data_IF_744768801551
#
_entry.id   IF_744768801551
#
_cell.length_a   1.000
_cell.length_b   1.000
_cell.length_c   1.000
_cell.angle_alpha   90.00
_cell.angle_beta   90.00
_cell.angle_gamma   90.00
#
_symmetry.space_group_name_H-M   'P 1'
#
loop_
_entity.id
_entity.type
_entity.pdbx_description
1 polymer ?
#
# COMPACT_ATOMS: atom_id res chain seq x y z
N UNK A 1 -4.28 -36.52 1.85
CA UNK A 1 -4.54 -35.67 2.34
C UNK A 1 -3.62 -34.54 2.62
N UNK A 2 -1.74 -35.38 3.43
CA UNK A 2 -1.11 -35.18 3.50
C UNK A 2 -0.17 -34.27 2.83
N UNK A 3 0.02 -34.70 1.67
CA UNK A 3 0.61 -34.39 0.48
C UNK A 3 -0.37 -32.97 -0.33
N UNK A 4 -1.57 -32.98 0.19
CA UNK A 4 -2.02 -31.87 -0.69
C UNK A 4 -2.18 -30.16 0.31
N UNK A 5 -2.32 -30.79 1.58
CA UNK A 5 -1.73 -29.81 2.78
C UNK A 5 -0.23 -29.18 2.78
N UNK A 6 0.49 -30.03 2.55
CA UNK A 6 1.90 -29.25 2.18
C UNK A 6 1.82 -28.72 0.65
N UNK A 7 1.34 -28.93 -0.15
CA UNK A 7 1.05 -28.47 -1.41
C UNK A 7 0.56 -27.07 -1.25
N UNK A 8 -0.96 -26.95 -0.37
CA UNK A 8 -1.07 -25.35 -0.36
C UNK A 8 -0.36 -24.48 0.26
N UNK A 9 0.24 -25.29 1.04
CA UNK A 9 1.82 -24.49 1.82
C UNK A 9 2.22 -23.99 1.13
N UNK A 10 3.14 -24.39 0.53
CA UNK A 10 4.22 -24.18 -0.85
C UNK A 10 3.36 -23.15 -1.40
N UNK A 11 2.02 -23.71 -2.14
CA UNK A 11 1.37 -22.26 -3.04
C UNK A 11 0.89 -20.87 -2.42
N UNK A 12 0.69 -20.98 -0.82
CA UNK A 12 0.85 -19.93 -0.17
C UNK A 12 1.87 -18.53 0.09
N UNK A 13 3.26 -19.69 0.23
CA UNK A 13 4.22 -19.43 0.94
C UNK A 13 4.92 -18.74 -0.76
N UNK A 14 4.13 -19.11 -2.27
CA UNK A 14 4.77 -18.29 -3.40
C UNK A 14 3.80 -17.24 -3.40
N UNK A 15 2.54 -16.83 -3.40
CA UNK A 15 1.99 -15.96 -3.35
C UNK A 15 2.32 -14.50 -2.39
N UNK A 16 3.00 -15.52 -0.61
CA UNK A 16 3.26 -14.39 0.04
C UNK A 16 4.29 -13.51 -0.55
N UNK A 17 5.11 -14.37 -1.46
CA UNK A 17 6.65 -13.73 -2.40
C UNK A 17 6.04 -12.85 -3.14
N UNK A 18 5.46 -13.14 -4.36
CA UNK A 18 4.38 -12.34 -4.86
C UNK A 18 4.01 -10.88 -4.41
N UNK A 19 3.01 -11.41 -3.47
CA UNK A 19 2.77 -10.19 -2.58
C UNK A 19 3.44 -9.00 -1.99
N UNK A 20 4.72 -9.47 -1.48
CA UNK A 20 5.78 -8.83 -1.04
C UNK A 20 6.70 -8.20 -2.30
N UNK A 21 6.59 -8.69 -3.21
CA UNK A 21 7.14 -8.10 -4.53
C UNK A 21 6.14 -6.77 -5.09
N UNK A 22 5.12 -6.75 -4.97
CA UNK A 22 4.43 -6.03 -5.61
C UNK A 22 3.64 -4.76 -4.45
N UNK A 23 3.92 -5.74 -3.30
CA UNK A 23 4.18 -4.10 -2.08
C UNK A 23 5.25 -3.73 -2.23
N UNK A 24 6.45 -3.74 -2.95
CA UNK A 24 7.61 -3.03 -3.08
C UNK A 24 7.43 -2.11 -3.98
N UNK A 25 6.84 -2.27 -5.01
CA UNK A 25 6.56 -1.71 -6.60
C UNK A 25 5.20 -0.58 -5.88
N UNK A 26 4.26 -1.21 -5.28
CA UNK A 26 2.60 -0.06 -4.91
C UNK A 26 3.33 0.95 -3.41
N UNK A 27 4.28 0.81 -2.81
CA UNK A 27 5.26 1.52 -2.31
C UNK A 27 6.30 2.57 -3.00
N UNK A 28 7.04 1.96 -3.57
CA UNK A 28 7.46 3.53 -4.25
C UNK A 28 6.74 4.17 -5.47
N UNK A 29 5.06 3.87 -6.08
CA UNK A 29 4.21 4.16 -6.56
C UNK A 29 3.42 5.61 -5.76
N UNK A 30 3.17 4.92 -4.64
CA UNK A 30 2.98 5.81 -3.54
C UNK A 30 3.58 7.27 -3.08
N UNK A 31 5.15 6.68 -2.88
CA UNK A 31 5.81 7.73 -2.59
C UNK A 31 6.45 8.77 -3.57
N UNK A 32 6.40 7.95 -5.03
CA UNK A 32 6.05 9.09 -6.17
C UNK A 32 5.32 9.81 -6.22
N UNK A 33 3.48 9.69 -6.01
CA UNK A 33 2.93 10.32 -6.09
C UNK A 33 2.73 11.79 -4.83
N UNK A 34 2.80 10.87 -3.27
CA UNK A 34 3.35 12.16 -3.16
C UNK A 34 4.40 13.16 -3.04
N UNK A 35 5.37 12.78 -3.47
CA UNK A 35 6.18 13.69 -4.09
C UNK A 35 5.92 14.81 -4.64
N UNK A 36 5.09 14.20 -5.72
CA UNK A 36 4.50 15.03 -7.15
C UNK A 36 3.81 15.61 -6.94
N UNK A 37 2.80 15.77 -5.82
CA UNK A 37 1.71 16.04 -5.35
C UNK A 37 2.33 17.59 -4.12
N UNK A 38 3.11 16.91 -3.47
CA UNK A 38 3.80 18.26 -2.55
C UNK A 38 4.62 19.02 -3.34
N UNK A 39 5.60 18.57 -4.36
CA UNK A 39 6.33 19.65 -5.93
C UNK A 39 5.41 20.95 -6.17
N UNK A 40 4.36 19.77 -6.81
CA UNK A 40 3.11 20.80 -7.24
C UNK A 40 2.37 21.97 -6.83
N UNK A 41 1.94 21.69 -5.18
CA UNK A 41 1.28 22.27 -4.21
C UNK A 41 2.48 23.22 -3.40
N UNK A 42 3.67 23.29 -3.55
CA UNK A 42 4.58 23.74 -3.28
C UNK A 42 4.62 25.08 -3.88
N UNK A 43 5.25 24.55 -5.60
CA UNK A 43 4.99 25.89 -6.77
C UNK A 43 3.80 26.79 -6.70
N UNK A 44 2.97 25.71 -6.32
CA UNK A 44 1.28 26.66 -6.73
C UNK A 44 1.22 27.79 -5.77
N UNK A 45 2.00 27.84 -3.88
CA UNK A 45 2.15 28.08 -3.15
C UNK A 45 2.53 29.21 -3.02
N UNK A 46 4.05 29.08 -3.91
CA UNK A 46 5.22 30.16 -4.28
C UNK A 46 4.39 31.25 -5.21
N UNK A 47 3.64 30.99 -5.72
CA UNK A 47 2.65 31.69 -6.83
C UNK A 47 1.62 32.10 -6.00
N UNK A 48 1.18 31.97 -5.59
CA UNK A 48 0.20 32.76 -5.00
C UNK A 48 0.81 33.34 -4.19
N UNK A 49 1.69 33.33 -3.19
CA UNK A 49 2.63 34.11 -2.41
C UNK A 49 3.00 35.77 -3.11
N UNK A 50 3.94 34.95 -4.44
CA UNK A 50 4.27 36.26 -4.81
C UNK A 50 3.52 37.47 -5.75
N UNK A 51 1.98 36.68 -5.79
CA UNK A 51 0.76 37.32 -6.22
C UNK A 51 -0.24 38.40 -4.88
N UNK A 52 0.54 38.15 -3.68
CA UNK A 52 0.38 38.55 -2.81
C UNK A 52 -0.58 38.70 -1.80
N UNK A 53 -1.17 36.84 -1.90
CA UNK A 53 -2.04 36.20 -0.97
C UNK A 53 -1.25 35.76 -0.10
N UNK A 54 -1.95 36.08 1.22
CA UNK A 54 -1.87 35.50 2.51
C UNK A 54 -1.92 33.79 2.33
N UNK A 55 -0.78 33.35 3.32
CA UNK A 55 -0.01 32.04 2.97
C UNK A 55 -1.56 31.25 3.81
N UNK A 56 -2.36 31.40 4.55
CA UNK A 56 -3.50 30.38 5.05
C UNK A 56 -4.58 30.75 3.84
N UNK A 57 -5.29 31.80 3.08
CA UNK A 57 -5.75 31.74 1.92
C UNK A 57 -5.26 30.99 0.71
N UNK A 58 -3.91 31.48 0.53
CA UNK A 58 -3.65 30.66 -0.85
C UNK A 58 -3.24 28.90 -0.21
N UNK A 59 -3.09 28.98 0.70
CA UNK A 59 -3.43 27.37 1.07
C UNK A 59 -4.55 26.58 0.85
N UNK A 60 -6.28 27.06 0.83
CA UNK A 60 -7.25 26.78 0.36
C UNK A 60 -7.38 26.52 -0.67
N UNK A 61 -6.87 27.62 -1.42
CA UNK A 61 -6.81 28.05 -2.90
C UNK A 61 -5.90 27.12 -3.49
N UNK A 62 -4.58 26.85 -3.63
CA UNK A 62 -3.85 25.72 -3.92
C UNK A 62 -4.60 24.19 -4.08
N UNK A 63 -5.33 24.02 -2.89
CA UNK A 63 -5.81 22.70 -2.49
C UNK A 63 -6.80 22.60 -3.04
N UNK A 64 -7.78 23.84 -3.27
CA UNK A 64 -9.01 23.36 -4.18
C UNK A 64 -8.55 23.46 -6.07
N UNK A 65 -7.46 23.92 -6.38
CA UNK A 65 -7.04 23.56 -7.53
C UNK A 65 -7.03 22.73 -8.04
N UNK A 66 -8.17 22.45 -9.66
CA UNK A 66 -8.27 21.02 -9.92
C UNK A 66 -7.01 19.67 -10.54
N UNK A 67 -5.98 20.41 -10.74
CA UNK A 67 -4.53 19.78 -10.99
C UNK A 67 -3.81 19.35 -9.47
N UNK A 68 -4.27 20.11 -8.46
CA UNK A 68 -3.35 20.15 -6.90
C UNK A 68 -4.62 18.71 -6.48
N UNK A 69 -5.33 19.32 -6.65
CA UNK A 69 -7.02 17.80 -6.46
C UNK A 69 -7.06 16.56 -6.91
N UNK A 70 -6.26 16.60 -8.22
CA UNK A 70 -6.09 15.32 -8.53
C UNK A 70 -5.05 14.78 -8.19
N UNK A 71 -4.05 15.52 -8.02
CA UNK A 71 -2.91 15.25 -7.55
C UNK A 71 -2.98 14.26 -5.93
N UNK A 72 -3.43 14.69 -5.20
CA UNK A 72 -4.04 14.38 -3.83
C UNK A 72 -4.92 13.22 -3.60
N UNK A 73 -5.70 13.13 -4.78
CA UNK A 73 -6.50 11.77 -5.18
C UNK A 73 -5.66 10.92 -5.70
N UNK A 74 -4.94 11.30 -6.22
CA UNK A 74 -3.76 10.04 -7.01
C UNK A 74 -3.35 9.76 -5.69
N UNK A 75 -2.51 10.53 -4.60
CA UNK A 75 -1.48 10.28 -3.49
C UNK A 75 -2.27 9.23 -3.01
N UNK A 76 -3.46 9.87 -2.29
CA UNK A 76 -4.88 9.07 -1.09
C UNK A 76 -4.63 7.64 -2.10
N UNK A 77 -5.45 7.32 -3.52
CA UNK A 77 -5.26 6.14 -3.99
C UNK A 77 -4.68 5.34 -3.88
N UNK A 78 -3.19 5.97 -4.05
CA UNK A 78 -1.87 4.58 -4.07
C UNK A 78 -1.44 4.63 -2.49
N UNK A 79 -1.67 5.46 -1.45
CA UNK A 79 -1.50 5.11 -0.38
C UNK A 79 -2.86 4.06 0.09
N UNK A 80 -4.07 3.82 -0.47
CA UNK A 80 -4.90 2.88 0.01
C UNK A 80 -4.52 1.53 -0.57
N UNK A 81 -3.67 1.65 -1.91
CA UNK A 81 -3.60 0.51 -2.32
C UNK A 81 -2.87 -0.31 -2.02
N UNK A 82 -1.36 0.52 -1.22
CA UNK A 82 -0.36 0.06 -0.63
C UNK A 82 -0.44 -0.72 0.80
N UNK A 83 -1.76 0.06 1.34
CA UNK A 83 -2.27 -0.20 2.99
C UNK A 83 -2.96 -2.04 2.44
N UNK A 84 -3.69 -1.79 1.59
CA UNK A 84 -4.43 -3.00 1.01
C UNK A 84 -3.46 -4.17 1.03
N UNK A 85 -2.64 -3.83 0.46
CA UNK A 85 -1.87 -4.82 0.07
C UNK A 85 -0.59 -5.09 1.35
N UNK A 86 -0.59 -4.63 2.30
CA UNK A 86 0.31 -4.69 3.53
C UNK A 86 -1.06 -5.78 4.30
N UNK A 87 -1.93 -5.58 4.25
CA UNK A 87 -2.95 -6.02 4.80
C UNK A 87 -3.17 -7.37 4.14
N UNK A 88 -3.21 -7.76 3.41
CA UNK A 88 -3.12 -9.26 2.35
C UNK A 88 -2.02 -9.99 2.79
N UNK A 89 -0.82 -9.45 2.89
CA UNK A 89 0.08 -9.99 3.09
C UNK A 89 0.17 -10.67 4.91
N UNK A 90 -0.77 -9.91 5.61
CA UNK A 90 -0.88 -10.29 6.77
C UNK A 90 -1.68 -11.17 7.08
N UNK A 91 -2.74 -11.03 6.30
CA UNK A 91 -3.77 -12.16 5.98
C UNK A 91 -2.97 -13.55 5.67
N UNK A 92 -2.06 -13.47 4.52
CA UNK A 92 -1.53 -14.57 4.35
C UNK A 92 -0.76 -15.82 4.80
N UNK A 93 0.23 -14.25 5.49
CA UNK A 93 0.56 -15.05 6.95
C UNK A 93 -0.16 -15.76 8.07
N UNK A 94 -1.18 -15.38 8.35
CA UNK A 94 -1.69 -15.65 9.32
C UNK A 94 -2.04 -17.57 8.41
N UNK A 95 -2.83 -17.41 7.54
CA UNK A 95 -3.26 -18.79 6.57
C UNK A 95 -2.24 -19.27 7.04
N UNK A 96 -1.00 -18.96 6.44
CA UNK A 96 0.20 -20.27 5.96
C UNK A 96 0.44 -20.44 7.78
N UNK A 97 -0.06 -19.84 8.65
CA UNK A 97 0.41 -20.29 9.97
C UNK A 97 -0.72 -21.13 10.81
N UNK A 98 -1.94 -21.23 10.30
CA UNK A 98 -2.98 -22.00 10.78
C UNK A 98 -3.01 -23.41 9.66
N UNK A 99 -2.54 -23.04 8.59
CA UNK A 99 -1.75 -24.46 7.92
C UNK A 99 -0.61 -25.30 8.23
N UNK A 100 0.21 -24.15 8.67
CA UNK A 100 1.75 -25.03 9.79
C UNK A 100 1.02 -26.02 10.67
N UNK A 101 -0.20 -25.14 11.53
CA UNK A 101 -0.74 -25.57 12.54
C UNK A 101 -1.50 -26.80 12.52
N UNK A 102 -2.19 -27.13 11.57
CA UNK A 102 -3.04 -28.13 11.33
C UNK A 102 -1.91 -29.37 10.43
N UNK A 103 -1.17 -29.31 9.52
CA UNK A 103 0.10 -30.33 9.53
C UNK A 103 0.33 -30.77 10.80
N UNK A 104 1.23 -29.65 11.79
CA UNK A 104 1.16 -30.64 12.93
C UNK A 104 0.85 -31.39 13.58
N UNK A 105 -0.95 -30.97 13.95
CA UNK A 105 -1.69 -31.71 14.40
C UNK A 105 -1.77 -33.28 13.76
N UNK A 106 -1.63 -32.82 12.30
CA UNK A 106 -1.78 -34.57 11.75
C UNK A 106 -0.82 -35.22 12.41
N UNK A 107 0.04 -34.73 12.04
CA UNK A 107 1.79 -35.85 12.27
C UNK A 107 1.53 -36.03 13.79
N UNK A 108 0.76 -35.22 14.57
CA UNK A 108 0.84 -35.49 16.22
C UNK A 108 0.05 -36.63 16.33
N UNK A 109 -1.05 -37.19 15.55
CA UNK A 109 -1.90 -38.17 15.59
C UNK A 109 -1.56 -39.08 15.13
N UNK A 110 -0.69 -39.47 14.16
CA UNK A 110 -0.42 -40.94 13.48
C UNK A 110 0.74 -41.37 13.91
N UNK A 111 1.59 -40.84 14.91
CA UNK A 111 2.30 -41.39 15.83
C UNK A 111 1.97 -41.53 17.40
#
# INVERSE_FOLDING_TARGET
MEYDLYNELMQKSNELDISVKSLRKTGQEYAEAYTNYRMELAKELMKLKAEGYAITLAGDIARGKPEIARLKFQEIAKEAIYKANLESINALKLQIKLLQSQIDKEWSSEN
#
